data_IF_635666365119
#
_entry.id   IF_635666365119
#
_cell.length_a   1.000
_cell.length_b   1.000
_cell.length_c   1.000
_cell.angle_alpha   90.00
_cell.angle_beta   90.00
_cell.angle_gamma   90.00
#
_symmetry.space_group_name_H-M   'P 1'
#
loop_
_entity.id
_entity.type
_entity.pdbx_description
1 polymer ?
#
# COMPACT_ATOMS: atom_id res chain seq x y z
N UNK A 1 -16.46 4.13 -5.37
CA UNK A 1 -17.40 2.94 -4.43
C UNK A 1 -16.75 1.73 -4.45
N UNK A 2 -16.38 1.10 -3.49
CA UNK A 2 -16.71 -0.56 -4.02
C UNK A 2 -17.05 -0.95 -5.28
N UNK A 3 -16.85 -1.20 -6.29
CA UNK A 3 -17.26 -1.72 -7.66
C UNK A 3 -17.42 -0.50 -8.52
N UNK A 4 -16.93 0.63 -8.64
CA UNK A 4 -17.07 1.61 -9.30
C UNK A 4 -16.14 0.92 -10.97
N UNK A 5 -15.12 0.88 -10.31
CA UNK A 5 -14.44 0.08 -11.46
C UNK A 5 -15.50 -0.74 -12.47
N UNK A 6 -16.36 -1.62 -12.33
CA UNK A 6 -17.01 -1.93 -12.29
C UNK A 6 -18.30 -1.60 -13.23
N UNK A 7 -18.83 -0.76 -12.80
CA UNK A 7 -20.07 0.86 -13.21
C UNK A 7 -19.28 1.78 -13.00
N UNK A 8 -18.86 2.66 -14.02
CA UNK A 8 -18.64 3.39 -13.80
C UNK A 8 -19.76 4.64 -13.65
N UNK A 9 -20.37 4.43 -14.00
CA UNK A 9 -21.74 5.66 -13.35
C UNK A 9 -22.01 5.62 -12.33
N UNK A 10 -21.68 4.86 -10.78
CA UNK A 10 -21.58 4.64 -9.99
C UNK A 10 -20.86 5.74 -8.76
N UNK A 11 -21.57 6.67 -8.48
CA UNK A 11 -21.36 7.54 -7.89
C UNK A 11 -21.58 7.47 -6.28
N UNK A 12 -21.16 7.78 -4.96
CA UNK A 12 -20.88 8.29 -4.30
C UNK A 12 -21.69 8.40 -3.75
N UNK A 13 -22.68 8.93 -2.58
CA UNK A 13 -23.46 9.58 -2.02
C UNK A 13 -22.69 11.23 -1.49
N UNK A 14 -21.41 10.93 -1.28
CA UNK A 14 -20.43 12.31 -1.28
C UNK A 14 -20.24 13.10 -2.92
N UNK A 15 -20.58 11.90 -3.89
CA UNK A 15 -19.88 12.35 -5.47
C UNK A 15 -21.38 12.73 -6.21
N UNK A 16 -22.48 13.70 -5.35
CA UNK A 16 -23.88 13.64 -5.78
C UNK A 16 -23.56 15.47 -5.60
N UNK A 17 -24.04 15.81 -7.00
CA UNK A 17 -23.91 17.56 -7.69
C UNK A 17 -24.36 18.55 -6.12
N UNK A 18 -25.79 18.19 -5.61
CA UNK A 18 -25.92 18.87 -4.49
C UNK A 18 -25.34 18.80 -3.32
N UNK A 19 -24.55 17.96 -2.99
CA UNK A 19 -24.14 18.17 -1.87
C UNK A 19 -22.56 18.44 -1.85
N UNK A 20 -22.02 18.53 -3.42
CA UNK A 20 -20.27 19.46 -3.96
C UNK A 20 -20.32 21.04 -3.35
N UNK A 21 -21.43 21.34 -3.32
CA UNK A 21 -22.23 23.01 -3.23
C UNK A 21 -20.81 23.49 -1.92
N UNK A 22 -19.90 24.26 -1.80
CA UNK A 22 -19.53 25.20 -0.20
C UNK A 22 -20.68 25.64 -0.37
N UNK A 23 -21.45 25.54 1.21
CA UNK A 23 -20.38 25.11 2.38
C UNK A 23 -20.22 24.02 2.79
N UNK A 24 -21.19 23.25 2.13
CA UNK A 24 -20.90 21.21 2.28
C UNK A 24 -19.53 20.42 2.75
N UNK A 25 -18.79 20.83 1.65
CA UNK A 25 -17.55 20.12 1.99
C UNK A 25 -16.50 21.10 2.57
N UNK A 26 -15.90 20.33 3.56
CA UNK A 26 -14.70 20.66 4.37
C UNK A 26 -13.78 19.77 4.22
N UNK A 27 -12.28 19.89 3.75
CA UNK A 27 -11.47 19.26 3.94
C UNK A 27 -10.91 19.52 5.03
N UNK A 28 -10.64 18.33 5.81
CA UNK A 28 -9.94 17.99 6.93
C UNK A 28 -8.15 17.89 6.53
N UNK A 29 -7.55 19.00 6.41
CA UNK A 29 -6.49 19.20 5.99
C UNK A 29 -5.00 18.80 6.92
N UNK A 30 -5.15 18.07 7.64
CA UNK A 30 -3.91 17.86 8.39
C UNK A 30 -4.06 16.15 8.95
N UNK A 31 -2.73 16.22 8.83
CA UNK A 31 -2.47 14.66 8.78
C UNK A 31 -1.44 14.24 9.68
N UNK A 32 -1.57 13.12 10.57
CA UNK A 32 -0.33 12.63 11.85
C UNK A 32 -0.14 11.62 11.50
N UNK A 33 -0.40 10.90 10.59
CA UNK A 33 0.31 9.41 10.57
C UNK A 33 1.50 8.98 9.61
N UNK A 34 1.59 9.84 8.58
CA UNK A 34 3.05 9.14 7.32
C UNK A 34 3.71 10.88 7.85
N UNK A 35 5.35 10.19 7.90
CA UNK A 35 6.14 11.23 7.99
C UNK A 35 6.16 11.89 7.13
N UNK A 36 6.48 12.92 7.52
CA UNK A 36 7.09 14.34 6.58
C UNK A 36 7.36 14.26 5.27
N UNK A 37 8.19 13.22 5.09
CA UNK A 37 8.74 13.07 3.46
C UNK A 37 7.66 12.77 2.55
N UNK A 38 6.89 11.42 2.94
CA UNK A 38 5.83 10.63 2.57
C UNK A 38 4.74 11.42 2.59
N UNK A 39 4.36 12.28 3.11
CA UNK A 39 3.22 13.05 3.50
C UNK A 39 3.41 13.93 2.04
N UNK A 40 4.47 14.95 2.62
CA UNK A 40 4.73 15.39 1.53
C UNK A 40 4.37 15.36 0.01
N UNK A 41 5.03 13.69 -0.24
CA UNK A 41 4.69 13.42 -1.76
C UNK A 41 3.41 13.43 -2.09
N UNK A 42 2.13 12.41 -1.19
CA UNK A 42 1.18 12.39 -1.14
C UNK A 42 0.35 13.66 -1.40
N UNK A 43 0.52 14.55 -0.08
CA UNK A 43 0.26 16.15 -0.70
C UNK A 43 0.42 16.63 -1.78
N UNK A 44 1.22 16.51 -2.63
CA UNK A 44 1.59 17.56 -3.92
C UNK A 44 0.76 16.38 -5.02
N UNK A 45 0.88 14.64 -4.73
CA UNK A 45 0.35 13.91 -6.04
C UNK A 45 -1.40 13.87 -6.04
N UNK A 46 -1.73 14.01 -4.67
CA UNK A 46 -3.18 13.42 -4.48
C UNK A 46 -4.26 14.96 -3.93
N UNK A 47 -3.48 16.09 -3.40
CA UNK A 47 -4.42 16.92 -2.82
C UNK A 47 -4.00 18.22 -3.19
N UNK A 48 -2.98 18.58 -4.22
CA UNK A 48 -2.86 19.50 -4.81
C UNK A 48 -2.35 20.51 -3.96
N UNK A 49 -1.24 19.90 -2.79
CA UNK A 49 -0.62 20.41 -1.55
C UNK A 49 -0.71 21.17 -0.88
N UNK A 50 -2.62 20.83 -0.49
CA UNK A 50 -3.56 21.27 0.38
C UNK A 50 -3.24 20.43 1.55
N UNK A 51 -2.31 19.33 1.77
CA UNK A 51 -2.47 18.43 2.92
C UNK A 51 -1.17 18.69 3.88
N UNK A 52 -1.32 19.13 5.10
CA UNK A 52 -0.11 19.06 5.94
C UNK A 52 0.07 17.87 6.75
N UNK A 53 1.24 17.87 6.89
CA UNK A 53 1.87 16.36 7.57
C UNK A 53 1.99 17.30 9.01
N UNK A 54 2.20 16.43 10.13
CA UNK A 54 2.43 16.30 11.61
C UNK A 54 3.06 15.26 11.96
N UNK A 55 4.23 15.08 11.63
CA UNK A 55 4.97 13.80 12.56
C UNK A 55 6.27 14.27 12.41
N UNK A 56 7.28 13.39 13.50
CA UNK A 56 8.33 13.77 14.25
C UNK A 56 9.69 13.10 12.86
N UNK A 57 9.25 11.87 11.99
CA UNK A 57 10.60 11.76 11.42
C UNK A 57 10.77 12.62 10.06
N UNK A 58 11.14 13.03 9.32
CA UNK A 58 11.64 14.38 8.93
C UNK A 58 12.49 13.79 7.92
N UNK A 59 13.29 12.71 8.21
CA UNK A 59 14.18 12.15 7.28
C UNK A 59 13.92 11.07 6.26
N UNK A 60 14.51 11.97 4.73
CA UNK A 60 13.93 10.94 3.87
C UNK A 60 14.13 9.65 3.33
N UNK A 61 15.50 8.76 3.83
CA UNK A 61 15.67 7.41 4.47
C UNK A 61 14.10 6.92 4.86
N UNK A 62 13.22 7.47 5.24
CA UNK A 62 11.73 6.57 5.72
C UNK A 62 10.93 6.13 3.96
N UNK A 63 11.70 6.20 3.53
CA UNK A 63 11.15 5.98 2.16
C UNK A 63 11.89 5.24 1.60
N UNK A 64 11.96 4.03 1.23
CA UNK A 64 13.09 3.38 0.09
C UNK A 64 12.01 2.62 -0.61
N UNK A 65 12.51 2.47 -2.18
CA UNK A 65 12.57 2.19 -2.85
C UNK A 65 13.50 0.47 -3.56
N UNK A 66 13.07 -0.80 -3.61
CA UNK A 66 14.39 -2.05 -3.38
C UNK A 66 13.92 -1.97 -4.88
N UNK A 67 15.01 -2.34 -5.71
CA UNK A 67 15.19 -2.74 -6.94
C UNK A 67 15.42 -4.22 -6.58
N UNK A 68 14.42 -5.39 -6.55
CA UNK A 68 14.35 -6.84 -6.96
C UNK A 68 14.92 -7.01 -8.53
N UNK A 69 15.87 -6.93 -9.20
CA UNK A 69 16.48 -6.94 -10.26
C UNK A 69 16.76 -8.40 -11.08
N UNK A 70 16.82 -9.39 -10.47
CA UNK A 70 16.00 -10.92 -10.70
C UNK A 70 14.04 -11.22 -10.43
N UNK A 71 13.86 -10.62 -9.83
CA UNK A 71 12.07 -10.48 -9.97
C UNK A 71 11.61 -10.60 -11.29
N UNK A 72 10.70 -11.67 -11.78
CA UNK A 72 10.05 -11.65 -12.77
C UNK A 72 8.56 -11.76 -12.51
N UNK A 73 7.51 -11.15 -12.69
CA UNK A 73 6.09 -11.79 -12.88
C UNK A 73 5.62 -13.32 -13.17
N UNK A 74 5.00 -13.76 -12.94
CA UNK A 74 4.28 -15.27 -13.19
C UNK A 74 3.09 -15.41 -12.74
N UNK A 75 2.43 -15.97 -14.11
CA UNK A 75 1.00 -15.59 -13.65
C UNK A 75 0.71 -17.49 -12.69
N UNK A 76 -0.57 -16.85 -11.85
CA UNK A 76 -0.51 -17.55 -11.14
C UNK A 76 -2.21 -17.87 -11.33
N UNK A 77 -2.90 -18.94 -11.73
CA UNK A 77 -4.15 -18.75 -12.46
C UNK A 77 -4.54 -17.28 -13.12
N UNK A 78 -5.71 -16.89 -12.68
CA UNK A 78 -5.68 -15.44 -13.29
C UNK A 78 -5.37 -13.97 -12.04
N UNK A 79 -4.01 -14.89 -11.41
CA UNK A 79 -3.68 -13.51 -10.75
C UNK A 79 -2.31 -13.45 -10.98
N UNK A 80 -1.02 -12.61 -9.94
CA UNK A 80 0.15 -12.24 -10.14
C UNK A 80 1.09 -12.94 -9.28
N UNK A 81 2.43 -13.29 -9.44
CA UNK A 81 3.19 -13.70 -8.54
C UNK A 81 4.63 -12.99 -9.17
N UNK A 82 5.18 -12.60 -8.47
CA UNK A 82 7.07 -12.45 -8.23
C UNK A 82 7.50 -12.75 -7.17
N UNK A 83 7.87 -14.29 -7.41
CA UNK A 83 8.90 -14.92 -5.92
C UNK A 83 10.21 -14.44 -5.79
N UNK A 84 10.96 -13.43 -6.75
CA UNK A 84 12.42 -12.99 -5.58
C UNK A 84 11.98 -11.76 -5.28
N UNK A 85 10.72 -11.01 -5.57
CA UNK A 85 10.34 -10.14 -4.66
C UNK A 85 9.96 -11.02 -3.31
N UNK A 86 8.83 -12.07 -3.13
CA UNK A 86 8.38 -12.80 -1.87
C UNK A 86 9.75 -13.29 -0.81
N UNK A 87 10.88 -13.46 -1.42
CA UNK A 87 12.03 -13.81 -1.06
C UNK A 87 12.82 -12.31 0.12
N UNK A 88 12.54 -11.53 -1.28
CA UNK A 88 13.36 -10.38 -0.33
C UNK A 88 12.47 -10.00 0.96
N UNK A 89 11.20 -9.86 0.27
CA UNK A 89 10.15 -9.23 1.87
C UNK A 89 10.49 -10.43 2.47
N UNK A 90 10.57 -11.65 2.75
CA UNK A 90 11.06 -12.54 4.02
C UNK A 90 11.94 -12.20 4.55
N UNK A 91 12.88 -12.15 3.63
CA UNK A 91 14.60 -11.43 4.40
C UNK A 91 14.62 -10.14 5.02
N UNK A 92 13.69 -9.48 4.43
CA UNK A 92 13.47 -7.85 5.42
C UNK A 92 13.01 -8.03 6.90
N UNK A 93 11.82 -8.77 6.47
CA UNK A 93 11.05 -8.73 7.64
C UNK A 93 11.72 -9.86 8.61
N UNK A 94 12.98 -10.84 8.47
CA UNK A 94 13.66 -11.70 9.47
C UNK A 94 14.73 -11.28 9.98
N UNK A 95 15.16 -10.28 9.45
CA UNK A 95 16.38 -9.49 9.33
C UNK A 95 16.32 -8.10 10.26
N UNK A 96 15.29 -7.10 9.86
CA UNK A 96 14.90 -6.01 9.93
C UNK A 96 13.79 -6.16 11.40
N UNK A 97 12.55 -6.60 10.79
CA UNK A 97 11.29 -5.76 10.89
C UNK A 97 10.04 -7.01 11.83
N UNK A 98 10.76 -8.00 11.89
CA UNK A 98 9.53 -8.99 12.65
C UNK A 98 9.53 -8.99 14.22
N UNK A 99 10.59 -8.14 14.82
CA UNK A 99 9.98 -7.55 15.93
C UNK A 99 9.62 -6.18 16.13
N UNK A 100 9.36 -5.68 14.99
CA UNK A 100 8.63 -4.20 14.57
C UNK A 100 6.58 -4.52 14.51
N UNK A 101 5.96 -3.68 14.25
CA UNK A 101 4.59 -2.89 13.95
C UNK A 101 4.98 -2.77 12.26
N UNK A 102 4.86 -3.90 11.46
CA UNK A 102 5.06 -4.22 10.27
C UNK A 102 3.85 -4.70 9.41
N UNK A 103 3.27 -3.97 8.79
CA UNK A 103 2.48 -4.75 7.57
C UNK A 103 3.27 -4.93 6.35
N UNK A 104 2.53 -5.93 5.48
CA UNK A 104 3.06 -6.23 4.11
C UNK A 104 1.17 -6.00 3.07
N UNK A 105 2.21 -5.17 2.38
CA UNK A 105 0.29 -4.79 1.24
C UNK A 105 0.98 -4.85 -0.38
N UNK A 106 0.03 -6.14 -0.95
CA UNK A 106 0.18 -6.88 -2.34
C UNK A 106 -0.93 -6.17 -2.96
N UNK A 107 -1.53 -5.68 -4.68
CA UNK A 107 -2.51 -5.49 -4.86
C UNK A 107 -2.88 -7.09 -5.32
N UNK A 108 -2.40 -8.51 -5.38
CA UNK A 108 -2.57 -10.01 -5.76
C UNK A 108 -2.61 -10.87 -4.66
N UNK A 109 -4.10 -11.64 -4.45
CA UNK A 109 -4.38 -12.28 -3.69
C UNK A 109 -3.37 -13.82 -3.74
N UNK A 110 -2.63 -13.90 -5.32
CA UNK A 110 -1.66 -14.99 -5.14
C UNK A 110 -0.56 -14.55 -4.73
N UNK A 111 0.19 -13.28 -4.66
CA UNK A 111 1.00 -12.97 -3.70
C UNK A 111 1.32 -12.85 -2.46
N UNK A 112 -0.11 -12.30 -2.12
CA UNK A 112 -0.62 -12.43 -0.66
C UNK A 112 -0.30 -13.52 -0.27
N UNK A 113 -0.38 -14.56 -0.95
CA UNK A 113 -1.00 -16.35 -0.28
C UNK A 113 0.81 -16.62 -0.42
N UNK A 114 1.29 -16.25 -1.43
CA UNK A 114 3.00 -16.94 -1.54
C UNK A 114 3.75 -16.44 -0.22
N UNK A 115 3.71 -15.16 0.12
CA UNK A 115 4.30 -14.11 0.85
C UNK A 115 3.90 -14.68 2.64
N UNK A 116 2.58 -14.88 2.82
CA UNK A 116 2.18 -16.00 3.87
C UNK A 116 2.63 -16.87 4.08
N UNK A 117 2.81 -17.49 3.20
CA UNK A 117 3.25 -19.26 3.37
C UNK A 117 4.72 -19.42 3.84
N UNK A 118 5.45 -18.38 3.10
CA UNK A 118 7.00 -18.08 2.92
C UNK A 118 7.31 -17.81 4.39
N UNK A 119 6.65 -16.82 5.15
CA UNK A 119 6.84 -16.38 6.40
C UNK A 119 6.28 -17.72 7.06
N UNK A 120 5.72 -18.14 6.82
CA UNK A 120 4.90 -19.22 7.96
C UNK A 120 5.81 -20.45 7.99
N UNK A 121 6.55 -20.41 6.63
CA UNK A 121 7.69 -21.65 6.57
C UNK A 121 9.09 -21.44 7.36
N UNK A 122 8.86 -20.07 7.94
CA UNK A 122 10.37 -19.31 8.60
C UNK A 122 10.22 -19.14 10.09
N UNK A 123 8.69 -19.93 10.40
CA UNK A 123 8.17 -18.97 11.54
C UNK A 123 7.81 -17.78 12.24
N UNK A 124 7.83 -16.64 10.98
CA UNK A 124 7.98 -15.48 11.17
C UNK A 124 6.32 -14.99 11.48
N UNK A 125 5.94 -13.79 11.66
CA UNK A 125 4.52 -13.46 11.53
C UNK A 125 4.01 -13.21 10.43
N UNK A 126 3.19 -14.35 9.60
CA UNK A 126 2.58 -14.47 8.35
C UNK A 126 1.10 -13.64 8.48
N UNK A 127 0.02 -13.51 9.66
CA UNK A 127 -0.77 -13.30 10.15
C UNK A 127 -0.60 -11.40 9.23
N UNK A 128 0.25 -10.96 8.85
CA UNK A 128 0.21 -9.55 8.55
C UNK A 128 0.64 -8.74 7.39
N UNK A 129 -0.01 -9.76 6.34
CA UNK A 129 0.05 -9.56 4.72
C UNK A 129 -1.39 -9.21 4.40
N UNK A 130 -1.64 -8.35 3.47
CA UNK A 130 -2.76 -7.42 3.48
C UNK A 130 -2.78 -7.62 1.74
N UNK A 131 -4.10 -7.35 1.06
CA UNK A 131 -4.52 -6.64 0.04
C UNK A 131 -4.51 -5.10 0.24
N UNK A 132 -4.98 -4.10 -0.37
CA UNK A 132 -4.63 -2.77 -0.61
C UNK A 132 -6.13 -2.29 0.03
N UNK A 133 -7.30 -2.86 -0.66
CA UNK A 133 -9.06 -2.87 -0.07
C UNK A 133 -8.67 -3.52 1.88
N UNK A 134 -8.59 -4.91 1.58
CA UNK A 134 -8.44 -5.12 3.27
C UNK A 134 -7.62 -4.32 4.17
N UNK A 135 -6.55 -3.41 3.24
CA UNK A 135 -5.61 -2.19 4.39
C UNK A 135 -6.40 -1.17 4.95
N UNK A 136 -7.56 -0.84 4.04
CA UNK A 136 -7.87 0.72 4.01
C UNK A 136 -8.49 0.99 5.69
N UNK A 137 -7.93 2.18 6.24
CA UNK A 137 -8.19 2.49 7.02
C UNK A 137 -6.81 2.33 8.50
N UNK A 138 -6.27 1.19 8.13
CA UNK A 138 -5.45 0.67 9.20
C UNK A 138 -4.19 1.32 8.91
N UNK A 139 -3.06 0.73 9.69
CA UNK A 139 -2.02 2.12 9.75
C UNK A 139 -0.80 0.70 10.17
N UNK A 140 0.45 0.66 10.07
CA UNK A 140 1.68 0.48 10.78
C UNK A 140 2.81 0.85 10.75
N UNK A 141 3.67 1.11 11.47
CA UNK A 141 5.24 1.83 11.55
C UNK A 141 6.14 1.69 10.52
N UNK A 142 5.82 0.29 9.81
CA UNK A 142 6.54 -0.07 8.60
C UNK A 142 5.52 -0.83 8.03
N UNK A 143 5.68 -0.23 6.90
CA UNK A 143 4.45 -0.23 5.49
C UNK A 143 5.91 -0.85 4.29
N UNK A 144 5.57 -2.94 4.19
CA UNK A 144 6.23 -3.16 3.11
C UNK A 144 5.02 -3.12 1.75
N UNK A 145 5.50 -2.62 0.49
CA UNK A 145 4.67 -2.97 -0.65
C UNK A 145 5.41 -3.64 -1.55
N UNK A 146 4.45 -4.51 -2.08
CA UNK A 146 4.84 -5.30 -3.06
C UNK A 146 4.26 -5.20 -4.69
N UNK A 147 4.95 -4.23 -5.50
CA UNK A 147 3.85 -4.51 -6.77
C UNK A 147 4.02 -5.60 -7.47
N UNK A 148 4.77 -6.47 -7.01
CA UNK A 148 4.48 -7.61 -8.37
C UNK A 148 4.72 -7.70 -9.50
N UNK A 149 4.01 -6.78 -10.56
CA UNK A 149 4.39 -7.09 -11.75
C UNK A 149 6.06 -5.89 -12.31
N UNK A 150 6.42 -6.62 -13.15
CA UNK A 150 7.39 -6.13 -14.16
C UNK A 150 7.63 -5.89 -15.47
N UNK A 151 6.33 -5.98 -16.27
CA UNK A 151 5.76 -5.68 -17.23
C UNK A 151 4.95 -4.55 -17.84
N UNK A 152 4.63 -4.14 -16.88
CA UNK A 152 3.37 -3.63 -16.83
C UNK A 152 2.78 -3.16 -15.53
N UNK A 153 2.23 -1.85 -15.31
CA UNK A 153 1.81 -1.31 -14.18
C UNK A 153 0.32 -2.02 -13.63
N UNK A 154 -0.40 -3.22 -14.28
CA UNK A 154 -1.38 -3.97 -13.48
C UNK A 154 -2.63 -3.27 -12.90
N UNK A 155 -2.37 -3.51 -11.81
CA UNK A 155 -3.55 -2.78 -11.18
C UNK A 155 -3.04 -1.93 -10.30
N UNK A 156 -1.91 -1.14 -10.89
CA UNK A 156 -1.26 -0.21 -9.82
C UNK A 156 -1.57 0.96 -10.80
#
# INVERSE_FOLDING_TARGET
PYGQESVRSLKSVFQLPHLRKPPVQYLLNTQYRMPMPLGAFISKEMYNRKLRSQHDIQEPSCVRFIDVYKGTEEKSGTSWVNQEEARTIVHLIRNYYHHQGFAIITPYDAQRNMIEKMLKAEGLPWDKVYNVDSFQGNEADYVVVSVTRTSGAGFL
#
